data_IF_026510049711
#
_entry.id   IF_026510049711
#
_cell.length_a   1.000
_cell.length_b   1.000
_cell.length_c   1.000
_cell.angle_alpha   90.00
_cell.angle_beta   90.00
_cell.angle_gamma   90.00
#
_symmetry.space_group_name_H-M   'P 1'
#
loop_
_entity.id
_entity.type
_entity.pdbx_description
1 polymer ?
#
# COMPACT_ATOMS: atom_id res chain seq x y z
N UNK A 1 64.67 -71.13 -40.59
CA UNK A 1 64.79 -70.02 -41.21
C UNK A 1 63.31 -69.40 -40.37
N UNK A 2 63.93 -68.02 -40.42
CA UNK A 2 65.02 -67.12 -39.90
C UNK A 2 64.93 -66.55 -38.54
N UNK A 3 65.82 -65.74 -38.07
CA UNK A 3 66.05 -65.07 -36.69
C UNK A 3 66.28 -63.71 -37.19
N UNK A 4 65.47 -62.93 -36.42
CA UNK A 4 66.13 -61.46 -35.59
C UNK A 4 64.94 -60.58 -34.99
N UNK A 5 65.40 -60.65 -33.47
CA UNK A 5 66.05 -60.20 -32.80
C UNK A 5 65.19 -58.51 -32.62
N UNK A 6 65.01 -58.13 -31.76
CA UNK A 6 65.21 -57.57 -30.64
C UNK A 6 65.12 -55.74 -30.48
N UNK A 7 63.65 -55.36 -30.23
CA UNK A 7 64.23 -54.34 -29.11
C UNK A 7 63.04 -53.57 -28.66
N UNK A 8 62.65 -53.68 -27.44
CA UNK A 8 61.66 -53.09 -26.56
C UNK A 8 62.07 -50.93 -26.80
N UNK A 9 61.54 -50.56 -27.38
CA UNK A 9 61.31 -48.90 -26.89
C UNK A 9 60.11 -48.55 -25.93
N UNK A 10 61.46 -47.86 -24.91
CA UNK A 10 60.78 -47.02 -23.86
C UNK A 10 60.86 -45.83 -24.27
N UNK A 11 59.39 -45.94 -24.28
CA UNK A 11 58.15 -44.15 -24.16
C UNK A 11 59.04 -43.68 -22.75
N UNK A 12 60.33 -42.82 -23.01
CA UNK A 12 60.67 -41.51 -21.87
C UNK A 12 59.61 -40.76 -21.99
N UNK A 13 58.89 -40.74 -21.40
CA UNK A 13 58.04 -39.07 -21.02
C UNK A 13 59.35 -38.22 -20.51
N UNK A 14 59.71 -37.07 -21.82
CA UNK A 14 60.10 -36.17 -21.38
C UNK A 14 58.94 -34.70 -21.24
N UNK A 15 58.50 -34.94 -19.89
CA UNK A 15 58.05 -33.74 -19.64
C UNK A 15 59.20 -32.57 -19.42
N UNK A 16 59.14 -31.87 -20.49
CA UNK A 16 60.42 -30.73 -20.72
C UNK A 16 59.46 -29.54 -19.88
N UNK A 17 60.00 -28.99 -18.63
CA UNK A 17 59.35 -27.84 -18.49
C UNK A 17 59.57 -27.19 -19.48
N UNK A 18 57.80 -26.18 -20.08
CA UNK A 18 58.04 -25.01 -21.01
C UNK A 18 58.93 -23.99 -20.85
N UNK A 19 59.45 -23.74 -21.60
CA UNK A 19 60.74 -22.67 -21.58
C UNK A 19 59.82 -21.86 -21.24
N UNK A 20 60.58 -20.40 -20.67
CA UNK A 20 59.57 -19.10 -19.97
C UNK A 20 58.87 -18.26 -21.15
N UNK A 21 60.19 -18.70 -22.64
CA UNK A 21 59.43 -18.13 -23.71
C UNK A 21 58.37 -19.03 -24.47
N UNK A 22 57.92 -20.26 -24.36
CA UNK A 22 57.00 -20.65 -24.61
C UNK A 22 55.75 -20.29 -23.95
N UNK A 23 55.68 -20.65 -22.42
CA UNK A 23 54.83 -19.70 -21.52
C UNK A 23 54.39 -18.45 -22.18
N UNK A 24 55.34 -17.47 -22.36
CA UNK A 24 55.18 -16.14 -22.93
C UNK A 24 54.16 -16.05 -24.08
N UNK A 25 54.43 -16.98 -25.27
CA UNK A 25 53.92 -16.59 -26.17
C UNK A 25 52.37 -17.48 -25.69
N UNK A 26 52.28 -18.39 -25.16
CA UNK A 26 50.69 -18.83 -24.47
C UNK A 26 50.19 -17.61 -24.23
N UNK A 27 50.59 -16.89 -23.27
CA UNK A 27 49.95 -16.27 -22.14
C UNK A 27 49.52 -14.78 -23.56
N UNK A 28 50.41 -13.95 -24.12
CA UNK A 28 50.58 -13.12 -25.26
C UNK A 28 49.24 -13.79 -26.14
N UNK A 29 49.26 -14.45 -26.15
CA UNK A 29 47.79 -15.71 -27.85
C UNK A 29 46.93 -15.05 -26.62
N UNK A 30 46.49 -15.80 -25.42
CA UNK A 30 45.45 -15.68 -24.30
C UNK A 30 44.80 -14.46 -24.56
N UNK A 31 45.98 -13.50 -23.99
CA UNK A 31 45.75 -11.99 -24.29
C UNK A 31 44.89 -11.45 -25.30
N UNK A 32 45.38 -11.51 -26.41
CA UNK A 32 44.84 -11.38 -27.58
C UNK A 32 43.96 -11.48 -28.05
N UNK A 33 43.20 -13.27 -27.59
CA UNK A 33 42.05 -13.58 -28.00
C UNK A 33 40.88 -12.78 -27.12
N UNK A 34 41.38 -12.74 -25.67
CA UNK A 34 40.80 -12.23 -24.54
C UNK A 34 40.45 -10.41 -25.31
N UNK A 35 41.51 -9.62 -25.50
CA UNK A 35 41.13 -8.43 -26.11
C UNK A 35 40.41 -8.72 -27.13
N UNK A 36 40.43 -9.26 -28.01
CA UNK A 36 39.24 -9.45 -29.35
C UNK A 36 37.89 -9.79 -28.89
N UNK A 37 37.89 -10.92 -28.26
CA UNK A 37 36.18 -10.76 -27.17
C UNK A 37 35.87 -9.54 -26.69
N UNK A 38 36.59 -9.19 -25.85
CA UNK A 38 36.50 -7.94 -24.88
C UNK A 38 36.54 -6.92 -26.01
N UNK A 39 36.86 -6.34 -27.06
CA UNK A 39 37.29 -5.59 -28.22
C UNK A 39 35.46 -5.42 -28.99
N UNK A 40 35.70 -6.23 -29.02
CA UNK A 40 34.05 -7.40 -29.72
C UNK A 40 33.05 -6.96 -29.14
N UNK A 41 32.67 -7.12 -28.07
CA UNK A 41 31.51 -6.67 -26.71
C UNK A 41 31.83 -5.13 -26.67
N UNK A 42 33.35 -4.56 -26.62
CA UNK A 42 33.32 -3.24 -26.09
C UNK A 42 33.01 -2.13 -27.08
N UNK A 43 32.66 -2.78 -28.54
CA UNK A 43 31.87 -2.01 -29.49
C UNK A 43 30.69 -1.71 -29.54
N UNK A 44 29.81 -2.20 -28.52
CA UNK A 44 28.30 -1.68 -28.70
C UNK A 44 27.94 -1.33 -27.18
N UNK A 45 28.59 0.13 -26.52
CA UNK A 45 28.59 0.55 -25.40
C UNK A 45 27.26 0.77 -25.64
N UNK A 46 26.35 -0.04 -25.14
CA UNK A 46 24.58 0.78 -24.95
C UNK A 46 24.39 1.21 -23.55
N UNK A 47 23.41 2.54 -23.52
CA UNK A 47 22.94 2.83 -22.05
C UNK A 47 22.68 1.38 -21.29
N UNK A 48 22.65 1.43 -20.31
CA UNK A 48 22.34 0.07 -19.24
C UNK A 48 21.07 0.49 -19.44
N UNK A 49 20.42 1.15 -19.39
CA UNK A 49 18.71 1.72 -19.66
C UNK A 49 18.49 1.03 -20.96
N UNK A 50 19.25 0.66 -21.41
CA UNK A 50 18.84 0.16 -23.37
C UNK A 50 19.47 -0.98 -23.38
N UNK A 51 20.01 -1.41 -22.60
CA UNK A 51 20.87 -3.26 -23.08
C UNK A 51 19.10 -3.93 -22.30
N UNK A 52 19.24 -5.34 -22.99
CA UNK A 52 18.38 -6.00 -22.23
C UNK A 52 19.12 -6.83 -21.43
N UNK A 53 18.54 -6.97 -20.11
CA UNK A 53 18.82 -7.77 -18.98
C UNK A 53 18.40 -9.35 -18.87
N UNK A 54 18.77 -10.12 -18.89
CA UNK A 54 19.05 -11.45 -19.25
C UNK A 54 18.89 -11.79 -17.41
N UNK A 55 18.31 -11.22 -16.76
CA UNK A 55 18.05 -11.95 -15.43
C UNK A 55 16.68 -12.53 -15.35
N UNK A 56 16.77 -14.00 -15.47
CA UNK A 56 15.73 -15.08 -15.94
C UNK A 56 14.16 -15.34 -16.01
N UNK A 57 13.97 -14.29 -14.63
CA UNK A 57 12.40 -13.49 -14.71
C UNK A 57 12.19 -12.75 -13.76
N UNK A 58 12.68 -11.23 -14.10
CA UNK A 58 12.23 -10.10 -13.37
C UNK A 58 11.02 -9.85 -13.75
N UNK A 59 10.29 -10.46 -14.90
CA UNK A 59 9.37 -10.40 -15.06
C UNK A 59 8.37 -10.85 -14.37
N UNK A 60 8.30 -11.84 -14.26
CA UNK A 60 7.51 -12.92 -13.24
C UNK A 60 7.69 -12.18 -11.87
N UNK A 61 8.90 -12.25 -11.11
CA UNK A 61 8.83 -11.57 -9.89
C UNK A 61 8.03 -10.20 -10.23
N UNK A 62 7.93 -9.37 -10.77
CA UNK A 62 7.38 -7.93 -11.13
C UNK A 62 5.10 -8.15 -10.62
N UNK A 63 5.17 -9.17 -12.12
CA UNK A 63 4.17 -10.03 -11.98
C UNK A 63 3.45 -10.23 -10.68
N UNK A 64 4.29 -11.76 -10.06
CA UNK A 64 3.90 -11.89 -8.66
C UNK A 64 3.94 -10.96 -7.60
N UNK A 65 4.85 -10.09 -7.88
CA UNK A 65 4.22 -8.81 -6.22
C UNK A 65 2.97 -8.19 -7.19
N UNK A 66 3.04 -7.49 -8.35
CA UNK A 66 1.80 -6.49 -8.28
C UNK A 66 0.56 -7.51 -8.42
N UNK A 67 0.22 -8.98 -8.96
CA UNK A 67 -0.65 -9.70 -8.41
C UNK A 67 -1.15 -10.03 -7.03
N UNK A 68 0.10 -10.28 -6.07
CA UNK A 68 -0.13 -10.16 -4.85
C UNK A 68 -1.13 -8.87 -4.00
N UNK A 69 -0.09 -7.71 -4.65
CA UNK A 69 -0.91 -6.48 -4.27
C UNK A 69 -2.13 -6.04 -4.59
N UNK A 70 -2.69 -6.37 -5.61
CA UNK A 70 -4.10 -6.29 -6.00
C UNK A 70 -4.78 -7.26 -5.17
N UNK A 71 -4.43 -8.70 -5.37
CA UNK A 71 -4.97 -9.25 -4.18
C UNK A 71 -5.13 -8.98 -2.93
N UNK A 72 -3.94 -8.64 -2.55
CA UNK A 72 -4.14 -7.89 -1.26
C UNK A 72 -5.37 -6.65 -0.61
N UNK A 73 -5.03 -6.01 -2.07
CA UNK A 73 -6.18 -4.33 -1.99
C UNK A 73 -7.20 -4.83 -2.08
N UNK A 74 -7.97 -5.24 -3.24
CA UNK A 74 -9.12 -6.27 -3.05
C UNK A 74 -9.57 -7.09 -1.96
N UNK A 75 -8.57 -7.91 -1.00
CA UNK A 75 -9.06 -8.32 -0.06
C UNK A 75 -9.64 -7.43 0.96
N UNK A 76 -8.38 -6.26 1.62
CA UNK A 76 -9.15 -5.10 2.27
C UNK A 76 -10.32 -4.47 1.60
N UNK A 77 -10.62 -4.33 0.74
CA UNK A 77 -12.03 -3.71 0.32
C UNK A 77 -12.94 -5.01 0.35
N UNK A 78 -13.13 -5.98 0.12
CA UNK A 78 -14.09 -7.38 0.64
C UNK A 78 -13.83 -7.56 2.01
N UNK A 79 -12.71 -6.82 3.02
CA UNK A 79 -13.17 -6.89 4.61
C UNK A 79 -13.51 -5.77 5.11
N UNK A 80 -13.70 -4.82 4.61
CA UNK A 80 -14.30 -3.44 5.13
C UNK A 80 -15.48 -3.83 5.11
N UNK A 81 -16.02 -4.52 3.69
CA UNK A 81 -17.40 -4.29 3.04
C UNK A 81 -18.03 -5.62 4.12
N UNK A 82 -17.27 -7.07 4.88
CA UNK A 82 -17.71 -7.76 5.52
C UNK A 82 -17.94 -7.37 7.08
N UNK A 83 -17.23 -6.61 7.41
CA UNK A 83 -17.01 -5.96 8.89
C UNK A 83 -17.67 -4.64 9.02
N UNK A 84 -18.15 -3.62 8.34
CA UNK A 84 -18.38 -2.57 8.23
C UNK A 84 -19.53 -2.28 7.20
N UNK A 85 -19.61 -3.13 6.53
CA UNK A 85 -21.02 -2.75 5.03
C UNK A 85 -21.97 -3.30 5.13
N UNK A 86 -22.75 -2.85 4.30
CA UNK A 86 -24.27 -3.84 4.30
C UNK A 86 -24.54 -5.13 3.30
N UNK A 87 -23.33 -5.23 2.85
CA UNK A 87 -23.21 -6.48 1.74
C UNK A 87 -21.89 -7.24 2.13
N UNK A 88 -22.19 -8.42 3.06
CA UNK A 88 -20.81 -9.42 3.32
C UNK A 88 -20.45 -9.94 1.85
N UNK A 89 -20.44 -11.45 1.64
CA UNK A 89 -19.63 -12.39 0.74
C UNK A 89 -20.24 -11.64 -0.55
N UNK A 90 -21.11 -11.49 -1.03
CA UNK A 90 -21.69 -10.69 -2.17
C UNK A 90 -20.75 -9.63 -2.77
N UNK A 91 -20.08 -9.00 -2.22
CA UNK A 91 -19.25 -7.96 -2.41
C UNK A 91 -18.25 -7.79 -3.63
N UNK A 92 -18.31 -9.13 -3.58
CA UNK A 92 -16.81 -9.65 -4.94
C UNK A 92 -17.57 -9.99 -6.12
N UNK A 93 -18.99 -10.21 -6.26
CA UNK A 93 -19.79 -10.32 -7.57
C UNK A 93 -19.72 -8.98 -7.89
N UNK A 94 -20.23 -8.49 -6.96
CA UNK A 94 -20.35 -6.99 -7.85
C UNK A 94 -19.28 -5.93 -8.02
N UNK A 95 -17.79 -6.14 -7.32
CA UNK A 95 -16.30 -5.87 -7.71
C UNK A 95 -16.27 -5.97 -9.28
N UNK A 96 -16.42 -7.74 -10.15
CA UNK A 96 -16.44 -8.22 -11.07
C UNK A 96 -17.30 -7.86 -11.89
N UNK A 97 -18.56 -7.38 -11.76
CA UNK A 97 -19.19 -6.67 -12.50
C UNK A 97 -19.00 -5.50 -12.72
N UNK A 98 -18.16 -4.26 -11.67
CA UNK A 98 -17.89 -3.29 -11.97
C UNK A 98 -16.83 -3.40 -13.02
N UNK A 99 -15.65 -4.24 -12.54
CA UNK A 99 -14.69 -4.80 -13.50
C UNK A 99 -14.68 -4.73 -14.89
N UNK A 100 -16.08 -5.11 -15.31
CA UNK A 100 -16.49 -5.84 -16.68
C UNK A 100 -17.09 -4.74 -17.26
N UNK A 101 -17.83 -4.02 -16.20
CA UNK A 101 -18.69 -2.76 -17.22
C UNK A 101 -17.25 -1.74 -17.98
N UNK A 102 -16.01 -1.62 -17.67
CA UNK A 102 -14.75 -1.08 -18.51
C UNK A 102 -15.42 0.57 -18.15
N UNK A 103 -15.83 1.10 -17.22
CA UNK A 103 -15.89 1.98 -16.89
C UNK A 103 -14.81 2.89 -15.80
N UNK A 104 -14.52 4.07 -15.68
CA UNK A 104 -13.48 4.89 -14.78
C UNK A 104 -14.56 4.40 -13.48
N UNK A 105 -13.85 3.99 -12.64
CA UNK A 105 -14.81 3.21 -11.21
C UNK A 105 -13.66 4.22 -10.11
N UNK A 106 -14.15 4.93 -9.32
CA UNK A 106 -13.90 5.48 -8.39
C UNK A 106 -13.99 5.08 -6.94
N UNK A 107 -13.13 4.94 -6.00
CA UNK A 107 -13.37 4.70 -4.64
C UNK A 107 -13.72 6.13 -4.03
N UNK A 108 -15.00 6.54 -2.90
CA UNK A 108 -15.27 7.86 -2.50
C UNK A 108 -15.16 7.45 -1.07
N UNK A 109 -14.33 7.94 -0.09
CA UNK A 109 -15.49 8.29 1.22
C UNK A 109 -16.04 9.65 1.35
N UNK A 110 -16.54 10.15 2.49
CA UNK A 110 -17.50 11.19 2.91
C UNK A 110 -17.25 10.72 4.54
N UNK A 111 -16.95 11.58 5.44
CA UNK A 111 -16.74 11.57 6.77
C UNK A 111 -17.50 12.76 7.17
N UNK A 112 -18.60 12.91 8.25
CA UNK A 112 -19.26 14.11 8.71
C UNK A 112 -18.73 13.71 10.08
N UNK A 113 -18.56 14.95 10.89
CA UNK A 113 -18.75 15.03 12.19
C UNK A 113 -19.48 16.34 12.42
N UNK A 114 -20.38 16.16 13.86
CA UNK A 114 -21.38 17.02 14.13
C UNK A 114 -21.28 16.89 15.53
N UNK A 115 -21.54 18.31 16.49
CA UNK A 115 -21.55 18.45 17.70
C UNK A 115 -22.95 19.34 17.89
N UNK A 116 -23.89 19.13 18.86
CA UNK A 116 -25.09 19.36 18.93
C UNK A 116 -25.83 19.60 19.69
N UNK A 117 -25.56 20.83 21.04
CA UNK A 117 -25.86 20.99 21.90
C UNK A 117 -26.86 20.31 22.39
N UNK A 118 -26.70 19.51 23.75
CA UNK A 118 -27.88 18.71 24.20
C UNK A 118 -28.60 19.59 25.82
N UNK A 119 -27.93 19.91 26.43
CA UNK A 119 -28.57 20.40 27.80
C UNK A 119 -27.49 21.00 28.61
N UNK A 120 -28.02 22.08 29.49
CA UNK A 120 -27.21 22.97 30.91
C UNK A 120 -27.61 22.01 32.13
N UNK A 121 -27.03 22.05 32.72
CA UNK A 121 -27.12 21.41 34.07
C UNK A 121 -26.25 22.00 35.01
N UNK A 122 -26.88 22.09 36.50
CA UNK A 122 -25.59 23.21 37.51
C UNK A 122 -25.59 22.25 38.34
N UNK A 123 -24.21 22.10 38.77
CA UNK A 123 -23.43 21.06 39.77
C UNK A 123 -23.24 22.02 40.70
N UNK A 124 -23.42 21.76 42.36
CA UNK A 124 -22.84 22.34 43.13
C UNK A 124 -21.75 21.81 44.02
N UNK A 125 -20.69 22.19 43.93
CA UNK A 125 -19.54 21.59 44.64
C UNK A 125 -19.06 22.38 45.48
N UNK A 126 -19.11 21.62 46.90
CA UNK A 126 -18.54 22.23 48.35
C UNK A 126 -17.62 22.78 48.55
N UNK A 127 -17.32 23.84 48.42
CA UNK A 127 -16.39 24.51 48.92
C UNK A 127 -15.13 23.53 50.04
N UNK A 128 -13.93 23.10 49.65
CA UNK A 128 -12.81 22.70 51.21
C UNK A 128 -12.27 23.28 52.03
N UNK A 129 -12.61 24.81 51.86
CA UNK A 129 -12.49 26.18 52.33
C UNK A 129 -13.40 26.39 53.83
N UNK A 130 -13.81 26.15 54.76
CA UNK A 130 -14.49 26.37 55.61
C UNK A 130 -14.35 27.57 56.41
N UNK A 131 -15.12 28.53 56.23
CA UNK A 131 -15.66 29.71 56.57
C UNK A 131 -16.34 29.57 58.65
N UNK A 132 -15.26 29.69 59.13
CA UNK A 132 -15.58 29.63 60.70
C UNK A 132 -15.58 30.91 61.29
N UNK A 133 -16.92 31.80 61.45
CA UNK A 133 -17.44 32.87 62.21
C UNK A 133 -17.58 32.42 63.79
N UNK A 134 -16.80 32.69 64.24
CA UNK A 134 -16.96 32.97 66.05
C UNK A 134 -17.35 33.98 66.37
N UNK A 135 -19.14 34.10 66.57
CA UNK A 135 -19.94 34.98 67.58
C UNK A 135 -19.60 34.74 69.01
N UNK A 136 -19.03 36.08 69.75
CA UNK A 136 -18.49 36.11 71.20
C UNK A 136 -19.76 35.64 72.34
N UNK A 137 -21.31 35.46 71.94
CA UNK A 137 -22.31 35.06 72.64
C UNK A 137 -22.63 33.37 72.71
N UNK A 138 -22.21 32.54 72.50
CA UNK A 138 -22.70 30.99 72.69
C UNK A 138 -23.67 30.83 71.10
N UNK A 139 -22.28 30.45 70.02
CA UNK A 139 -23.14 29.50 68.83
C UNK A 139 -22.11 29.87 67.96
N UNK A 140 -21.38 28.06 67.71
CA UNK A 140 -20.64 28.16 66.43
C UNK A 140 -21.35 27.73 65.48
N UNK A 141 -21.58 29.13 64.44
CA UNK A 141 -22.40 28.87 62.89
C UNK A 141 -21.13 28.33 62.12
N UNK A 142 -20.98 26.90 61.52
CA UNK A 142 -20.56 26.70 60.61
C UNK A 142 -21.05 27.04 59.07
N UNK A 143 -20.77 28.03 58.23
CA UNK A 143 -20.79 28.48 57.20
C UNK A 143 -20.19 27.81 55.94
N UNK A 144 -20.67 26.80 55.05
CA UNK A 144 -19.77 26.75 53.91
C UNK A 144 -20.27 26.98 53.08
N UNK A 145 -19.26 27.84 52.67
CA UNK A 145 -19.96 27.81 50.51
C UNK A 145 -19.57 26.94 49.98
N UNK A 146 -20.66 27.48 49.47
CA UNK A 146 -21.30 26.42 47.84
C UNK A 146 -20.71 26.94 46.46
N UNK A 147 -19.98 26.01 46.04
CA UNK A 147 -20.18 26.89 44.48
C UNK A 147 -20.39 26.14 43.27
N UNK A 148 -21.46 26.90 42.83
CA UNK A 148 -22.58 26.25 42.13
C UNK A 148 -21.46 26.22 40.52
N UNK A 149 -21.46 25.40 39.82
CA UNK A 149 -20.70 25.26 38.21
C UNK A 149 -21.76 24.76 37.36
N UNK A 150 -22.01 25.63 36.14
CA UNK A 150 -22.49 25.68 35.09
C UNK A 150 -21.83 24.24 34.56
N UNK A 151 -22.55 23.51 33.53
CA UNK A 151 -22.26 22.64 32.79
C UNK A 151 -22.89 22.54 31.11
N UNK A 152 -22.39 22.13 30.37
CA UNK A 152 -22.88 22.10 28.95
C UNK A 152 -22.45 20.68 28.86
N UNK A 153 -23.21 20.13 28.05
CA UNK A 153 -23.86 19.21 27.53
C UNK A 153 -23.34 19.07 26.13
N UNK A 154 -22.55 18.69 25.25
CA UNK A 154 -22.97 18.37 23.92
C UNK A 154 -22.37 16.60 23.40
N UNK A 155 -23.56 16.46 22.38
CA UNK A 155 -23.62 15.09 21.34
C UNK A 155 -22.63 15.75 20.59
N UNK A 156 -21.48 14.98 20.33
CA UNK A 156 -20.36 14.89 19.11
C UNK A 156 -20.24 13.41 18.87
N UNK A 157 -20.98 13.84 17.12
CA UNK A 157 -20.56 12.48 16.22
C UNK A 157 -20.09 12.62 15.23
N UNK A 158 -19.63 11.33 15.01
CA UNK A 158 -18.87 11.23 13.76
C UNK A 158 -19.50 9.69 13.15
N UNK A 159 -19.79 10.21 11.98
CA UNK A 159 -19.86 9.09 10.68
C UNK A 159 -19.27 9.10 9.37
N UNK A 160 -18.67 8.10 8.48
CA UNK A 160 -18.39 7.76 8.03
C UNK A 160 -18.60 6.76 6.63
N UNK A 161 -19.02 6.85 5.54
CA UNK A 161 -19.44 6.14 4.57
C UNK A 161 -18.20 5.84 3.37
N UNK A 162 -18.04 4.65 3.08
CA UNK A 162 -17.05 4.42 2.32
C UNK A 162 -17.92 3.63 0.70
N UNK A 163 -17.74 4.30 -0.53
CA UNK A 163 -18.76 3.73 -1.64
C UNK A 163 -17.81 3.80 -3.09
N UNK A 164 -17.99 2.83 -4.09
CA UNK A 164 -17.89 2.98 -5.01
C UNK A 164 -18.70 3.68 -5.82
N UNK A 165 -18.36 4.02 -6.97
CA UNK A 165 -19.10 4.44 -8.57
C UNK A 165 -18.40 4.54 -9.32
N UNK A 166 -19.22 4.80 -10.30
CA UNK A 166 -18.93 4.81 -12.08
C UNK A 166 -19.66 6.03 -13.00
N UNK A 167 -18.87 7.03 -13.25
CA UNK A 167 -19.09 7.79 -13.67
C UNK A 167 -19.18 9.23 -13.12
N UNK A 168 -20.40 9.94 -12.85
CA UNK A 168 -20.73 10.92 -12.19
C UNK A 168 -21.26 10.36 -10.90
N UNK A 169 -20.98 11.10 -9.81
CA UNK A 169 -21.56 10.55 -8.38
C UNK A 169 -23.32 11.07 -8.13
N UNK A 170 -23.53 11.27 -9.20
CA UNK A 170 -24.89 12.42 -9.05
C UNK A 170 -26.25 11.00 -8.66
N UNK A 171 -26.13 9.84 -9.11
CA UNK A 171 -27.18 8.74 -9.03
C UNK A 171 -26.76 8.05 -8.04
N UNK A 172 -27.83 8.08 -6.96
CA UNK A 172 -27.30 6.26 -5.99
C UNK A 172 -27.49 4.82 -6.81
N UNK A 173 -28.35 4.81 -7.65
CA UNK A 173 -28.13 3.41 -8.49
C UNK A 173 -26.52 3.07 -8.77
N UNK A 174 -25.66 3.81 -9.46
CA UNK A 174 -24.71 3.84 -9.46
C UNK A 174 -23.64 3.72 -7.76
N UNK A 175 -24.05 3.88 -7.56
CA UNK A 175 -23.42 3.52 -6.25
C UNK A 175 -23.14 2.20 -5.24
N UNK A 176 -21.90 2.10 -4.97
CA UNK A 176 -22.25 0.44 -4.40
C UNK A 176 -21.29 1.12 -3.05
N UNK A 177 -21.94 0.79 -1.88
CA UNK A 177 -21.43 1.31 -0.62
C UNK A 177 -20.72 0.14 -0.41
N UNK A 178 -19.51 0.39 0.05
CA UNK A 178 -18.87 -0.67 0.73
C UNK A 178 -18.80 -1.07 1.79
N UNK A 179 -18.87 0.43 2.84
CA UNK A 179 -18.82 0.43 4.26
C UNK A 179 -19.61 1.62 4.72
N UNK A 180 -19.92 1.44 6.04
CA UNK A 180 -20.15 2.85 6.90
C UNK A 180 -20.44 2.70 7.99
N UNK A 181 -20.08 3.68 9.11
CA UNK A 181 -20.25 3.31 10.40
C UNK A 181 -20.26 4.93 11.17
N UNK A 182 -21.79 5.13 11.84
CA UNK A 182 -21.47 5.87 12.73
C UNK A 182 -21.52 5.73 14.32
N UNK A 183 -20.97 7.05 15.37
CA UNK A 183 -21.01 7.24 16.47
C UNK A 183 -21.12 8.09 17.52
N UNK A 184 -21.14 8.29 18.11
CA UNK A 184 -21.09 9.40 18.87
C UNK A 184 -21.38 9.74 20.40
N UNK A 185 -20.95 10.98 21.00
CA UNK A 185 -19.97 10.74 22.63
C UNK A 185 -20.84 11.68 23.09
N UNK A 186 -20.95 11.83 24.44
CA UNK A 186 -21.49 13.40 25.00
C UNK A 186 -19.95 13.95 25.86
N UNK A 187 -19.88 15.15 25.85
CA UNK A 187 -18.81 15.55 26.08
C UNK A 187 -19.48 17.01 26.93
N UNK A 188 -18.44 17.30 28.04
CA UNK A 188 -19.29 18.10 28.97
C UNK A 188 -17.95 19.08 29.01
N UNK A 189 -18.56 20.55 28.97
CA UNK A 189 -17.60 21.99 29.40
C UNK A 189 -18.29 22.69 30.47
N UNK A 190 -17.56 23.31 30.44
CA UNK A 190 -17.79 24.70 31.53
C UNK A 190 -18.13 26.10 30.51
N UNK A 191 -18.20 25.96 29.53
CA UNK A 191 -18.28 27.26 28.96
C UNK A 191 -19.39 26.74 27.26
N UNK A 192 -20.19 27.65 27.78
CA UNK A 192 -21.67 27.87 26.65
C UNK A 192 -21.07 27.67 24.95
N UNK A 193 -19.88 27.74 24.63
CA UNK A 193 -19.43 27.37 23.27
C UNK A 193 -18.54 25.97 22.84
N UNK A 194 -19.58 26.24 21.65
CA UNK A 194 -19.11 24.69 21.05
C UNK A 194 -17.87 24.21 21.11
N UNK A 195 -17.46 22.86 21.96
CA UNK A 195 -16.28 22.14 21.86
C UNK A 195 -15.37 22.00 20.37
N UNK A 196 -15.93 22.05 19.72
CA UNK A 196 -15.80 21.40 17.85
C UNK A 196 -16.67 22.05 17.21
N UNK A 197 -16.55 22.76 15.89
CA UNK A 197 -17.44 22.73 15.20
C UNK A 197 -18.83 22.01 14.82
N UNK A 198 -19.66 22.95 14.72
CA UNK A 198 -21.00 22.23 14.53
C UNK A 198 -21.20 21.08 13.74
N UNK A 199 -20.75 21.26 12.49
CA UNK A 199 -20.28 20.41 11.74
C UNK A 199 -19.12 20.39 10.98
N UNK A 200 -18.70 19.29 10.29
CA UNK A 200 -17.40 19.30 9.86
C UNK A 200 -17.42 17.81 8.62
N UNK A 201 -17.39 18.67 7.14
CA UNK A 201 -17.31 17.14 6.23
C UNK A 201 -15.80 17.03 5.40
N UNK A 202 -15.64 15.73 6.03
CA UNK A 202 -14.54 15.75 5.27
C UNK A 202 -14.82 14.51 3.98
N UNK A 203 -14.10 14.85 2.69
CA UNK A 203 -14.47 13.97 1.58
C UNK A 203 -13.01 13.56 0.97
N UNK A 204 -12.59 12.59 0.22
CA UNK A 204 -12.00 12.02 -0.41
C UNK A 204 -11.88 11.04 -1.44
N UNK A 205 -11.16 10.75 -2.34
CA UNK A 205 -11.95 10.28 -3.72
C UNK A 205 -10.46 9.85 -4.46
N UNK A 206 -10.37 8.90 -4.82
CA UNK A 206 -9.32 7.80 -5.48
C UNK A 206 -9.57 6.71 -6.88
N UNK A 207 -9.28 6.77 -7.90
CA UNK A 207 -9.82 6.00 -9.01
C UNK A 207 -8.91 4.60 -8.36
N UNK A 208 -10.16 3.61 -8.63
CA UNK A 208 -9.25 2.15 -8.72
C UNK A 208 -9.52 1.56 -9.58
N UNK A 209 -9.56 2.02 -10.83
CA UNK A 209 -10.04 1.62 -11.90
C UNK A 209 -9.05 0.59 -12.44
N UNK A 210 -7.49 0.95 -12.53
CA UNK A 210 -6.77 0.24 -12.85
C UNK A 210 -6.72 -1.61 -11.79
N UNK A 211 -7.00 -0.99 -10.28
CA UNK A 211 -6.72 -2.34 -9.60
C UNK A 211 -8.11 -3.37 -10.23
N UNK A 212 -9.26 -2.98 -10.00
CA UNK A 212 -10.57 -3.73 -10.77
C UNK A 212 -10.19 -4.53 -12.08
N UNK A 213 -9.48 -3.31 -12.82
CA UNK A 213 -9.28 -4.42 -14.09
C UNK A 213 -8.80 -5.68 -14.59
N UNK A 214 -7.98 -6.05 -12.88
CA UNK A 214 -7.24 -7.23 -12.99
C UNK A 214 -7.79 -8.00 -12.45
N UNK A 215 -8.97 -8.15 -12.43
CA UNK A 215 -10.42 -8.86 -11.85
C UNK A 215 -10.88 -10.05 -12.90
N UNK A 216 -10.80 -10.73 -13.50
CA UNK A 216 -11.21 -11.47 -14.63
C UNK A 216 -12.43 -12.17 -14.02
N UNK A 217 -12.54 -13.05 -13.34
CA UNK A 217 -13.50 -13.92 -12.83
C UNK A 217 -13.58 -13.54 -11.11
N UNK A 218 -14.45 -14.36 -10.12
CA UNK A 218 -14.46 -14.25 -9.28
C UNK A 218 -13.12 -14.87 -7.89
N UNK A 219 -12.63 -15.97 -9.17
CA UNK A 219 -11.42 -16.03 -7.85
C UNK A 219 -10.04 -15.86 -8.86
N UNK A 220 -9.61 -14.94 -10.26
CA UNK A 220 -9.01 -14.80 -10.72
C UNK A 220 -8.38 -13.47 -10.56
N UNK A 221 -7.30 -13.01 -10.03
CA UNK A 221 -6.58 -12.17 -10.03
C UNK A 221 -5.66 -12.56 -10.33
N UNK A 222 -5.34 -11.54 -11.58
CA UNK A 222 -3.36 -11.92 -12.28
C UNK A 222 -2.82 -10.69 -12.95
N UNK A 223 -1.97 -9.91 -12.55
CA UNK A 223 -1.15 -8.99 -13.32
C UNK A 223 -0.40 -10.01 -14.62
N UNK A 224 -0.40 -9.67 -15.95
CA UNK A 224 0.53 -10.00 -16.87
C UNK A 224 1.05 -8.88 -17.27
N UNK A 225 2.09 -8.53 -17.80
CA UNK A 225 3.20 -8.03 -18.42
C UNK A 225 3.14 -8.19 -20.02
N UNK A 226 2.86 -7.25 -20.50
CA UNK A 226 3.31 -7.43 -22.18
C UNK A 226 4.39 -7.43 -22.25
N UNK A 227 5.47 -8.65 -22.66
CA UNK A 227 6.75 -8.47 -23.28
C UNK A 227 6.87 -8.54 -24.38
N UNK A 228 6.08 -8.26 -24.86
CA UNK A 228 6.03 -8.02 -26.72
C UNK A 228 5.78 -6.49 -26.95
N UNK A 229 5.76 -5.55 -25.83
CA UNK A 229 5.71 -4.30 -26.22
C UNK A 229 6.73 -3.72 -26.39
N UNK A 230 7.00 -2.58 -27.39
CA UNK A 230 8.01 -1.98 -27.90
C UNK A 230 8.47 -1.05 -27.02
N UNK A 231 7.66 -0.55 -25.69
CA UNK A 231 8.23 -0.13 -24.51
C UNK A 231 8.92 -0.79 -23.30
N UNK A 232 8.74 -2.42 -23.47
CA UNK A 232 8.19 -2.84 -22.21
C UNK A 232 10.11 -3.49 -22.28
N UNK A 233 11.57 -2.39 -22.22
CA UNK A 233 12.54 -3.20 -22.46
C UNK A 233 12.81 -3.46 -20.60
N UNK A 234 12.03 -3.15 -19.74
CA UNK A 234 11.93 -3.79 -18.40
C UNK A 234 11.00 -3.76 -17.75
N UNK A 235 10.69 -5.00 -16.74
CA UNK A 235 8.99 -4.91 -15.91
C UNK A 235 8.78 -3.00 -15.78
N UNK A 236 9.42 -2.26 -14.88
CA UNK A 236 9.15 -1.02 -14.57
C UNK A 236 8.68 -0.22 -15.80
N UNK A 237 8.99 -0.22 -17.34
CA UNK A 237 8.87 0.42 -18.31
C UNK A 237 7.68 0.18 -19.39
N UNK A 238 7.09 -0.79 -18.74
CA UNK A 238 5.91 -1.54 -18.98
C UNK A 238 5.08 -0.66 -18.96
N UNK A 239 4.35 -0.44 -20.17
CA UNK A 239 3.01 0.65 -19.84
C UNK A 239 1.83 0.07 -18.60
N UNK A 240 1.87 -0.71 -18.70
CA UNK A 240 0.67 -1.60 -17.33
C UNK A 240 1.00 -0.66 -16.19
N UNK A 241 2.29 -1.29 -15.83
CA UNK A 241 3.00 -0.37 -14.73
C UNK A 241 3.27 1.13 -15.00
N UNK A 242 3.33 1.73 -15.38
CA UNK A 242 2.93 3.13 -15.61
C UNK A 242 2.00 3.24 -15.22
N UNK A 243 0.65 3.11 -15.72
CA UNK A 243 -0.91 3.18 -15.76
C UNK A 243 -0.96 2.82 -14.29
N UNK A 244 0.00 2.44 -13.57
CA UNK A 244 -0.77 1.90 -12.00
C UNK A 244 -0.24 2.93 -11.34
N UNK A 245 0.47 4.03 -11.47
CA UNK A 245 1.41 5.11 -11.06
C UNK A 245 0.47 6.65 -10.93
N UNK A 246 0.39 6.52 -12.02
CA UNK A 246 -0.88 7.92 -12.50
C UNK A 246 -2.55 7.84 -12.17
#
# INVERSE_FOLDING_TARGET
PEARSGQLAFMSYHNTPASARDLEIKVNSALEALRKTLDTEKQQPVLASKQEHTYDDKFALAESLCSLVVASCLRQLEAFAADYGARGPEIRADLVKLAASKKHVTLAMKSVETCKFLRKADREIPSTTKLQTTSSEKGTTESRVVTTITEHFWQVGHGYELFLYTGAADQPADMLRLAGRASSCEVITRSDRYPIPERNVYAGECSVTWLLSHMKEERDVSVRLDRNDSACLTPRRNPLVNDALD
#
